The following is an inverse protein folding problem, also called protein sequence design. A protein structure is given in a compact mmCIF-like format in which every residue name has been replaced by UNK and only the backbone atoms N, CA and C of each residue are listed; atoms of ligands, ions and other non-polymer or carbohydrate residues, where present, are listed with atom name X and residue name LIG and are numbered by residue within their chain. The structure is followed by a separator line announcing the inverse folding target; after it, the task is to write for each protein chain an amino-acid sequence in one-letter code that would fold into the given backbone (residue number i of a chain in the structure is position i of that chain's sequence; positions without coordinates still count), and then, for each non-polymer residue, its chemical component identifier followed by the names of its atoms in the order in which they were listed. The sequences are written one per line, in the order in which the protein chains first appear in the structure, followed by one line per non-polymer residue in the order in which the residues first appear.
data_IF_300257157683
#
_entry.id   IF_300257157683
#
_cell.length_a   1.000
_cell.length_b   1.000
_cell.length_c   1.000
_cell.angle_alpha   90.00
_cell.angle_beta   90.00
_cell.angle_gamma   90.00
#
_symmetry.space_group_name_H-M   'P 1'
#
loop_
_entity.id
_entity.type
_entity.pdbx_description
1 polymer ?
#
# COMPACT_ATOMS: atom_id res chain seq x y z
N UNK A 1 33.30 7.05 52.94
CA UNK A 1 31.62 7.68 51.88
C UNK A 1 31.50 5.87 51.02
N UNK A 2 30.06 5.34 51.00
CA UNK A 2 29.58 4.99 50.34
C UNK A 2 29.63 5.00 48.86
N UNK A 3 29.79 3.96 47.97
CA UNK A 3 29.88 3.78 46.43
C UNK A 3 28.12 4.59 46.13
N UNK A 4 27.11 3.52 46.80
CA UNK A 4 25.81 4.34 46.55
C UNK A 4 25.76 5.56 47.11
N UNK A 5 25.83 5.50 47.76
CA UNK A 5 26.07 7.52 48.08
C UNK A 5 26.28 8.62 46.99
N UNK A 6 27.34 8.14 46.52
CA UNK A 6 28.07 8.87 45.47
C UNK A 6 27.26 8.64 44.06
N UNK A 7 26.83 7.43 43.73
CA UNK A 7 25.99 7.29 42.68
C UNK A 7 24.74 8.44 42.81
N UNK A 8 23.90 8.22 43.94
CA UNK A 8 22.83 8.70 44.21
C UNK A 8 23.24 10.18 43.99
N UNK A 9 24.31 11.06 44.47
CA UNK A 9 24.21 12.66 44.22
C UNK A 9 24.65 12.88 43.13
N UNK A 10 24.99 11.86 42.27
CA UNK A 10 25.22 11.97 41.21
C UNK A 10 24.46 11.85 39.89
N UNK A 11 23.42 10.72 40.25
CA UNK A 11 22.08 10.76 39.31
C UNK A 11 21.43 11.78 40.32
N UNK A 12 20.89 12.52 41.42
CA UNK A 12 19.85 13.55 41.45
C UNK A 12 19.98 15.19 41.40
N UNK A 13 21.92 14.99 41.16
CA UNK A 13 22.32 16.20 41.10
C UNK A 13 22.42 16.74 39.80
N UNK A 14 22.64 15.80 38.69
CA UNK A 14 22.88 15.85 37.06
C UNK A 14 21.90 15.81 36.40
N UNK A 15 20.83 14.18 36.88
CA UNK A 15 20.13 13.14 35.74
C UNK A 15 18.46 14.14 36.62
N UNK A 16 18.50 15.02 37.85
CA UNK A 16 17.42 15.08 38.18
C UNK A 16 16.36 14.04 38.98
N UNK A 17 16.05 14.13 40.60
CA UNK A 17 15.56 13.18 41.01
C UNK A 17 14.11 13.40 41.19
N UNK A 18 12.63 12.73 40.98
CA UNK A 18 11.43 13.31 41.56
C UNK A 18 11.56 12.80 42.96
N UNK A 19 11.39 13.55 44.05
CA UNK A 19 11.57 13.49 45.32
C UNK A 19 9.72 13.70 45.84
N UNK A 20 8.95 14.09 45.24
CA UNK A 20 7.70 13.80 45.98
C UNK A 20 7.02 14.41 44.50
N UNK A 21 5.60 14.11 44.80
CA UNK A 21 4.75 15.03 43.80
C UNK A 21 4.08 15.41 44.31
N UNK A 22 2.98 17.07 43.59
CA UNK A 22 1.79 17.55 44.28
C UNK A 22 1.04 17.80 43.44
N UNK A 23 -0.21 17.21 44.05
CA UNK A 23 -1.78 17.84 43.18
C UNK A 23 -1.73 19.55 42.95
N UNK A 24 -2.23 20.18 41.97
CA UNK A 24 -2.73 21.27 41.96
C UNK A 24 -4.11 21.45 40.85
N UNK A 25 -5.50 21.58 41.11
CA UNK A 25 -6.68 21.58 40.88
C UNK A 25 -5.99 20.19 40.00
N UNK A 26 -7.05 19.52 38.68
CA UNK A 26 -7.23 18.35 38.33
C UNK A 26 -5.78 17.57 37.92
N UNK A 27 -4.62 18.55 37.99
CA UNK A 27 -3.45 17.96 37.31
C UNK A 27 -1.83 17.26 38.65
N UNK A 28 -1.27 16.64 38.92
CA UNK A 28 -0.10 16.26 39.00
C UNK A 28 1.07 16.75 38.97
N UNK A 29 1.76 17.33 39.48
CA UNK A 29 3.00 17.61 39.11
C UNK A 29 3.99 17.04 39.95
N UNK A 30 5.53 16.66 38.97
CA UNK A 30 6.15 15.73 39.67
C UNK A 30 7.46 17.05 40.28
N UNK A 31 7.72 17.25 41.55
CA UNK A 31 8.47 17.69 42.34
C UNK A 31 10.50 17.28 42.28
N UNK A 32 10.87 18.21 41.05
CA UNK A 32 12.33 16.88 40.79
C UNK A 32 13.55 18.16 41.28
N UNK A 33 14.15 16.88 42.00
CA UNK A 33 15.25 17.77 42.65
C UNK A 33 16.73 17.87 41.51
N UNK A 34 17.45 18.60 40.92
CA UNK A 34 18.66 18.71 40.70
C UNK A 34 19.70 20.54 40.70
N UNK A 35 21.18 19.91 40.13
CA UNK A 35 21.47 21.24 40.24
C UNK A 35 20.91 22.14 39.06
N UNK A 36 21.18 23.70 39.12
CA UNK A 36 20.81 24.54 38.52
C UNK A 36 21.67 24.55 37.30
N UNK A 37 21.43 24.43 36.24
CA UNK A 37 21.37 24.64 34.63
C UNK A 37 22.95 24.72 34.50
N UNK A 38 23.31 26.25 35.36
CA UNK A 38 24.75 26.80 35.19
C UNK A 38 25.59 26.24 35.86
N UNK A 39 25.63 25.07 37.15
CA UNK A 39 25.76 23.98 37.83
C UNK A 39 26.52 22.56 37.03
N UNK A 40 25.74 22.26 36.53
CA UNK A 40 26.11 20.79 35.61
C UNK A 40 25.97 21.55 34.13
N UNK A 41 26.60 22.41 33.93
CA UNK A 41 26.94 22.73 31.97
C UNK A 41 28.32 21.90 31.88
N UNK A 42 29.29 21.57 32.38
CA UNK A 42 30.56 21.16 32.16
C UNK A 42 30.81 20.11 32.85
N UNK A 43 31.58 18.82 32.36
CA UNK A 43 32.13 18.10 33.43
C UNK A 43 33.00 18.08 34.52
N UNK A 44 33.55 19.61 34.89
CA UNK A 44 34.39 20.43 35.71
C UNK A 44 33.48 20.39 36.94
N UNK A 45 31.87 20.66 36.52
CA UNK A 45 30.84 21.08 37.41
C UNK A 45 30.69 19.79 38.28
N UNK A 46 31.35 18.95 38.12
CA UNK A 46 30.36 17.31 38.51
C UNK A 46 31.87 17.45 39.54
N UNK A 47 32.97 17.96 40.13
CA UNK A 47 34.28 17.84 40.75
C UNK A 47 33.38 18.65 42.23
N UNK A 48 32.73 19.79 41.61
CA UNK A 48 32.18 20.78 43.04
C UNK A 48 31.01 19.92 43.73
N UNK A 49 30.28 18.81 43.15
CA UNK A 49 29.56 18.40 44.19
C UNK A 49 29.62 17.60 45.09
N UNK A 50 29.28 18.20 46.28
CA UNK A 50 29.65 17.34 47.58
C UNK A 50 28.98 16.21 48.16
N UNK A 51 29.07 15.22 48.80
CA UNK A 51 28.69 14.27 49.36
C UNK A 51 29.06 14.00 50.62
N UNK A 52 27.69 13.58 51.20
CA UNK A 52 27.95 13.14 52.95
C UNK A 52 28.88 12.22 53.27
N UNK A 53 29.33 12.73 54.11
CA UNK A 53 30.36 11.43 54.47
C UNK A 53 29.88 10.61 56.08
N UNK A 54 30.91 9.98 56.84
CA UNK A 54 30.48 9.77 58.30
C UNK A 54 30.59 10.73 59.08
N UNK A 55 29.65 11.22 59.77
CA UNK A 55 29.78 12.11 61.30
C UNK A 55 29.03 13.62 60.37
N UNK A 56 28.42 13.59 59.45
CA UNK A 56 27.77 14.14 58.85
C UNK A 56 28.75 15.87 57.73
N UNK A 57 29.97 15.35 57.72
CA UNK A 57 30.96 15.53 57.12
C UNK A 57 30.74 15.84 55.48
N UNK A 58 30.79 17.02 55.19
CA UNK A 58 30.45 16.84 53.16
C UNK A 58 31.85 17.13 52.41
N UNK A 59 32.30 16.02 51.82
CA UNK A 59 33.06 15.46 51.28
C UNK A 59 33.30 16.08 50.19
N UNK A 60 33.74 16.52 48.85
CA UNK A 60 33.75 17.20 47.49
C UNK A 60 34.12 16.01 47.02
N UNK A 61 32.79 15.82 45.67
CA UNK A 61 33.00 14.52 44.26
C UNK A 61 34.97 14.59 44.04
N UNK A 62 35.18 15.45 43.72
CA UNK A 62 36.72 15.53 43.30
C UNK A 62 37.74 14.80 43.97
N UNK A 63 37.61 14.58 45.53
CA UNK A 63 38.15 13.44 46.02
C UNK A 63 37.73 12.26 46.06
N UNK A 64 36.59 12.40 45.56
CA UNK A 64 36.33 10.98 45.25
C UNK A 64 36.11 9.79 43.79
N UNK A 65 36.32 10.51 42.93
CA UNK A 65 36.15 10.48 41.36
C UNK A 65 36.44 11.01 40.84
N UNK A 66 37.40 10.41 39.84
CA UNK A 66 38.04 10.68 38.64
C UNK A 66 36.67 10.77 37.08
N UNK A 67 36.50 11.81 36.86
CA UNK A 67 36.13 11.93 35.82
C UNK A 67 36.95 11.54 34.38
N UNK A 68 36.22 10.61 33.41
CA UNK A 68 36.29 10.46 32.64
C UNK A 68 35.56 10.46 31.41
N UNK A 69 36.14 11.37 29.79
CA UNK A 69 34.96 11.29 29.12
C UNK A 69 35.10 9.54 27.91
N UNK A 70 34.26 9.25 27.76
CA UNK A 70 34.14 7.93 26.68
C UNK A 70 32.78 7.83 26.24
N UNK A 71 32.90 7.48 24.96
CA UNK A 71 31.55 7.35 24.39
C UNK A 71 30.65 6.42 25.15
N UNK A 72 29.74 6.56 25.40
CA UNK A 72 28.45 5.24 25.49
C UNK A 72 27.52 5.39 25.10
N UNK A 73 26.43 4.54 24.93
CA UNK A 73 25.19 4.73 23.84
C UNK A 73 24.41 5.26 25.19
N UNK A 74 23.56 6.20 24.56
CA UNK A 74 22.81 6.75 24.91
C UNK A 74 21.46 5.66 25.61
N UNK A 75 21.39 5.19 24.62
CA UNK A 75 20.34 3.94 25.30
C UNK A 75 20.61 2.55 24.37
N UNK A 76 20.26 1.41 25.24
CA UNK A 76 20.60 -0.18 25.30
C UNK A 76 19.59 -0.85 24.79
N UNK A 77 19.06 -0.42 23.45
CA UNK A 77 17.69 -1.04 23.00
C UNK A 77 18.01 -2.67 23.18
N UNK A 78 16.95 -3.38 23.27
CA UNK A 78 16.90 -4.65 23.31
C UNK A 78 15.73 -5.23 22.29
N UNK A 79 16.02 -6.29 21.10
CA UNK A 79 15.27 -6.51 19.99
C UNK A 79 14.62 -8.03 20.55
N UNK A 80 14.02 -8.87 20.36
CA UNK A 80 13.91 -10.39 20.61
C UNK A 80 14.93 -10.65 21.50
N UNK A 81 15.10 -10.36 23.41
CA UNK A 81 15.84 -9.78 24.15
C UNK A 81 17.29 -10.11 23.53
N UNK A 82 17.70 -9.64 22.90
CA UNK A 82 19.06 -9.56 22.06
C UNK A 82 19.57 -7.56 22.35
N UNK A 83 20.28 -7.27 22.34
CA UNK A 83 20.92 -6.10 22.43
C UNK A 83 21.07 -5.80 20.78
N UNK A 84 20.33 -4.57 20.80
CA UNK A 84 19.73 -4.21 19.26
C UNK A 84 20.05 -2.65 19.09
N UNK A 85 20.63 -2.56 17.97
CA UNK A 85 20.89 -1.06 17.29
C UNK A 85 20.25 -0.75 16.14
N UNK A 86 18.98 0.08 16.64
CA UNK A 86 18.18 0.58 15.30
C UNK A 86 18.94 1.36 14.35
N UNK A 87 19.05 1.05 13.12
CA UNK A 87 19.65 1.82 11.57
C UNK A 87 18.86 2.19 11.01
N UNK A 88 17.98 3.70 11.08
CA UNK A 88 17.28 3.97 10.44
C UNK A 88 17.62 5.32 9.20
N UNK A 89 17.16 4.96 8.15
CA UNK A 89 17.47 5.99 6.82
C UNK A 89 16.60 6.50 6.15
N UNK A 90 16.09 7.76 5.62
CA UNK A 90 14.92 7.81 4.58
C UNK A 90 16.11 8.02 2.98
N UNK A 91 14.78 7.42 2.37
CA UNK A 91 15.05 6.89 1.06
C UNK A 91 15.24 8.15 0.28
N UNK A 92 16.39 7.92 -0.72
CA UNK A 92 16.70 9.36 -1.76
C UNK A 92 15.85 9.75 -2.47
N UNK A 93 15.57 10.78 -3.58
CA UNK A 93 14.63 10.64 -4.65
C UNK A 93 14.91 9.41 -5.57
N UNK A 94 14.35 8.56 -6.08
CA UNK A 94 14.37 8.10 -7.30
C UNK A 94 14.80 6.48 -6.60
N UNK A 95 15.15 5.68 -5.23
CA UNK A 95 15.21 4.84 -4.95
C UNK A 95 13.93 4.13 -4.69
N UNK A 96 13.97 3.07 -4.79
CA UNK A 96 12.92 2.32 -3.74
C UNK A 96 12.61 1.43 -2.81
N UNK A 97 12.19 1.59 -1.90
CA UNK A 97 12.28 0.40 -0.65
C UNK A 97 12.84 -0.92 -0.36
N UNK A 98 12.17 -1.15 -2.04
CA UNK A 98 12.67 -3.05 -2.34
C UNK A 98 14.29 -2.93 -2.39
N UNK A 99 14.92 -2.09 -3.45
CA UNK A 99 16.39 -1.74 -3.65
C UNK A 99 17.07 -1.18 -2.39
N UNK A 100 16.78 -0.36 -1.93
CA UNK A 100 17.00 -0.17 -0.29
C UNK A 100 17.04 -1.66 0.63
N UNK A 101 16.36 -1.81 0.74
CA UNK A 101 16.45 -3.46 1.68
C UNK A 101 17.18 -4.14 1.04
N UNK A 102 17.09 -4.57 -0.22
CA UNK A 102 17.90 -5.65 -0.51
C UNK A 102 20.13 -5.44 -0.64
N UNK A 103 19.87 -3.28 -1.15
CA UNK A 103 21.28 -2.78 -0.69
C UNK A 103 21.62 -3.21 0.90
N UNK A 104 21.36 -3.20 1.87
CA UNK A 104 20.97 -3.15 3.30
C UNK A 104 21.61 -4.53 3.68
N UNK A 105 20.68 -5.75 3.04
CA UNK A 105 21.01 -7.31 3.33
C UNK A 105 22.40 -7.04 2.62
N UNK A 106 22.93 -6.86 1.40
CA UNK A 106 24.19 -7.17 1.23
C UNK A 106 25.52 -6.72 1.98
N UNK A 107 25.10 -5.13 2.05
CA UNK A 107 26.30 -4.69 3.11
C UNK A 107 25.72 -5.09 4.39
N UNK A 108 24.84 -6.04 4.77
CA UNK A 108 25.10 -6.47 5.93
C UNK A 108 26.03 -7.87 6.16
N UNK A 109 25.64 -8.68 4.96
CA UNK A 109 26.11 -9.97 4.66
C UNK A 109 27.65 -9.60 4.44
N UNK A 110 28.22 -8.46 4.36
CA UNK A 110 29.53 -8.23 3.65
C UNK A 110 30.39 -7.74 5.20
N UNK A 111 29.67 -7.18 5.90
CA UNK A 111 29.98 -6.24 7.10
C UNK A 111 30.14 -6.77 8.04
N UNK A 112 29.14 -7.42 8.78
CA UNK A 112 28.98 -8.09 9.49
C UNK A 112 29.56 -9.36 10.52
N UNK A 113 30.26 -9.56 11.32
CA UNK A 113 30.68 -10.61 11.90
C UNK A 113 29.70 -11.77 12.22
N UNK A 114 30.33 -12.83 12.26
CA UNK A 114 29.63 -13.93 13.10
C UNK A 114 28.80 -13.79 14.07
N UNK A 115 27.30 -14.42 14.58
CA UNK A 115 26.71 -13.77 15.47
C UNK A 115 26.17 -12.84 15.60
N UNK A 116 25.85 -11.96 14.79
CA UNK A 116 24.85 -10.99 14.33
C UNK A 116 24.19 -11.20 13.67
N UNK A 117 22.60 -10.58 13.66
CA UNK A 117 21.58 -10.97 12.81
C UNK A 117 21.19 -9.56 12.80
N UNK A 118 20.21 -9.57 11.24
CA UNK A 118 19.73 -8.37 11.47
C UNK A 118 17.95 -8.45 11.12
N UNK A 119 17.18 -7.39 11.64
CA UNK A 119 15.69 -7.82 11.45
C UNK A 119 15.45 -6.56 11.08
N UNK A 120 14.26 -6.67 10.37
CA UNK A 120 13.34 -5.49 9.73
C UNK A 120 12.43 -4.73 10.93
N UNK A 121 12.31 -3.53 10.84
CA UNK A 121 11.45 -3.24 12.02
C UNK A 121 10.26 -1.99 11.17
N UNK A 122 8.88 -1.71 11.59
CA UNK A 122 8.13 -1.16 11.05
C UNK A 122 7.91 -1.06 9.98
N UNK A 123 7.88 0.03 9.25
CA UNK A 123 7.26 -0.44 7.25
C UNK A 123 7.95 -0.78 6.49
N UNK A 124 9.08 -1.23 7.26
CA UNK A 124 10.27 -2.21 5.82
C UNK A 124 9.90 -3.75 6.45
N UNK A 125 9.41 -3.68 7.60
CA UNK A 125 8.58 -5.29 7.93
C UNK A 125 7.69 -5.73 7.75
N UNK A 126 6.41 -4.64 7.11
CA UNK A 126 5.85 -4.80 6.35
C UNK A 126 5.56 -4.61 5.24
N UNK A 127 6.40 -4.27 4.32
CA UNK A 127 6.79 -4.08 3.16
C UNK A 127 7.68 -5.79 2.69
N UNK A 128 8.19 -5.80 3.54
CA UNK A 128 9.10 -7.37 3.03
C UNK A 128 7.75 -8.88 3.51
N UNK A 129 6.97 -8.40 4.55
CA UNK A 129 6.17 -9.39 4.63
C UNK A 129 4.82 -9.44 3.75
N UNK A 130 4.58 -8.10 2.98
CA UNK A 130 3.25 -8.17 2.57
C UNK A 130 3.98 -8.50 0.86
N UNK A 131 4.81 -7.82 0.10
CA UNK A 131 5.49 -8.03 -1.25
C UNK A 131 5.07 -9.41 -1.66
N UNK A 132 5.46 -10.73 -1.14
CA UNK A 132 5.57 -12.04 -1.74
C UNK A 132 3.58 -12.22 -1.60
N UNK A 133 3.15 -11.73 -0.57
CA UNK A 133 1.35 -11.93 -0.30
C UNK A 133 1.23 -11.56 -1.13
N UNK A 134 0.92 -10.15 -1.46
CA UNK A 134 0.62 -9.02 -2.13
C UNK A 134 0.53 -9.57 -3.59
N UNK A 135 1.44 -9.60 -4.07
CA UNK A 135 1.67 -10.42 -5.55
C UNK A 135 0.86 -11.91 -5.86
N UNK A 136 0.97 -13.16 -5.16
CA UNK A 136 0.40 -13.70 -4.99
C UNK A 136 -1.51 -13.68 -5.04
N UNK A 137 -1.66 -12.33 -4.35
CA UNK A 137 -3.08 -12.10 -4.07
C UNK A 137 -4.04 -11.69 -5.55
N UNK A 138 -2.89 -10.36 -5.90
CA UNK A 138 -3.19 -9.84 -7.53
C UNK A 138 -3.21 -10.83 -8.81
N UNK A 139 -2.28 -12.03 -8.16
CA UNK A 139 -2.39 -13.64 -9.19
C UNK A 139 -3.59 -13.89 -9.43
N UNK A 140 -4.52 -14.22 -8.16
CA UNK A 140 -5.23 -14.48 -7.81
C UNK A 140 -6.58 -13.73 -8.01
N UNK A 141 -6.50 -12.65 -7.69
CA UNK A 141 -8.04 -11.66 -8.28
C UNK A 141 -7.92 -11.36 -9.72
N UNK A 142 -6.59 -11.51 -10.41
CA UNK A 142 -6.83 -11.91 -12.22
C UNK A 142 -7.79 -12.97 -12.15
N UNK A 143 -7.18 -14.07 -12.04
CA UNK A 143 -7.66 -15.37 -12.32
C UNK A 143 -8.92 -15.42 -11.79
N UNK A 144 -9.29 -14.87 -10.89
CA UNK A 144 -11.10 -15.04 -9.91
C UNK A 144 -11.46 -14.32 -10.83
N UNK A 145 -11.24 -12.85 -11.31
CA UNK A 145 -12.32 -12.41 -12.69
C UNK A 145 -12.04 -13.01 -13.65
N UNK A 146 -11.16 -13.46 -14.15
CA UNK A 146 -11.10 -14.46 -15.21
C UNK A 146 -12.27 -15.17 -15.01
N UNK A 147 -12.31 -16.26 -14.26
CA UNK A 147 -13.07 -17.10 -14.00
C UNK A 147 -14.44 -17.14 -14.07
N UNK A 148 -14.79 -15.78 -13.47
CA UNK A 148 -16.20 -15.46 -12.84
C UNK A 148 -16.54 -14.72 -14.44
N UNK A 149 -16.13 -13.84 -15.28
CA UNK A 149 -16.22 -13.17 -16.41
C UNK A 149 -16.17 -14.52 -17.71
N UNK A 150 -15.64 -15.57 -17.70
CA UNK A 150 -15.44 -16.37 -17.74
C UNK A 150 -17.08 -17.64 -17.85
N UNK A 151 -17.67 -17.62 -17.27
CA UNK A 151 -18.73 -18.40 -16.49
C UNK A 151 -19.82 -17.29 -17.22
N UNK A 152 -19.87 -15.97 -16.69
CA UNK A 152 -20.58 -14.96 -16.98
C UNK A 152 -21.02 -14.84 -18.75
N UNK A 153 -19.78 -14.66 -19.49
CA UNK A 153 -20.04 -14.37 -21.07
C UNK A 153 -20.22 -15.29 -21.25
N UNK A 154 -19.75 -17.27 -20.67
CA UNK A 154 -19.43 -18.13 -21.49
C UNK A 154 -18.66 -18.39 -23.04
N UNK A 155 -17.74 -17.54 -22.28
CA UNK A 155 -16.49 -17.57 -23.56
C UNK A 155 -15.53 -17.34 -22.61
N UNK A 156 -14.69 -17.76 -23.22
CA UNK A 156 -12.85 -17.58 -22.70
C UNK A 156 -12.08 -15.95 -23.26
N UNK A 157 -12.58 -15.52 -24.60
CA UNK A 157 -11.96 -14.72 -25.50
C UNK A 157 -12.67 -13.74 -24.42
N UNK A 158 -13.65 -13.34 -24.33
CA UNK A 158 -14.69 -12.03 -23.82
C UNK A 158 -13.61 -11.74 -22.75
N UNK A 159 -13.54 -12.34 -21.61
CA UNK A 159 -12.77 -11.94 -20.02
C UNK A 159 -11.45 -11.57 -20.25
N UNK A 160 -10.59 -12.07 -21.86
CA UNK A 160 -9.23 -11.94 -21.43
C UNK A 160 -9.32 -10.62 -22.55
N UNK A 161 -10.06 -10.43 -23.54
CA UNK A 161 -10.45 -8.70 -23.44
C UNK A 161 -10.27 -7.53 -23.02
N UNK A 162 -11.20 -7.95 -21.89
CA UNK A 162 -12.07 -6.92 -20.68
C UNK A 162 -10.66 -7.15 -20.28
N UNK A 163 -10.13 -8.30 -19.71
CA UNK A 163 -8.55 -7.96 -18.63
C UNK A 163 -7.32 -7.56 -19.48
N UNK A 164 -7.12 -6.90 -20.48
CA UNK A 164 -6.34 -6.55 -21.35
C UNK A 164 -5.87 -5.10 -20.99
N UNK A 165 -7.25 -4.08 -20.78
CA UNK A 165 -7.65 -3.20 -19.41
C UNK A 165 -6.64 -3.05 -18.59
N UNK A 166 -6.48 -3.79 -17.75
CA UNK A 166 -5.77 -3.96 -16.71
C UNK A 166 -3.87 -3.18 -16.76
N UNK A 167 -3.40 -4.10 -17.97
CA UNK A 167 -2.05 -3.44 -17.72
C UNK A 167 -1.77 -1.60 -18.37
N UNK A 168 -3.32 -1.53 -19.29
CA UNK A 168 -3.20 -0.29 -19.55
C UNK A 168 -2.83 1.00 -18.35
N UNK A 169 -4.30 0.40 -17.43
CA UNK A 169 -4.16 1.33 -16.14
C UNK A 169 -3.44 1.38 -15.25
N UNK A 170 -2.48 0.09 -15.12
CA UNK A 170 -0.90 0.39 -14.45
C UNK A 170 -0.42 1.01 -14.65
N UNK A 171 -0.05 1.33 -16.65
CA UNK A 171 0.83 2.37 -16.73
C UNK A 171 0.61 3.44 -16.52
N UNK A 172 -0.96 3.87 -16.56
CA UNK A 172 -1.68 5.04 -15.94
C UNK A 172 -0.80 5.20 -14.51
N UNK A 173 -1.45 4.23 -13.72
CA UNK A 173 -0.82 5.00 -12.28
C UNK A 173 0.82 4.78 -11.96
N UNK A 174 1.15 3.60 -12.83
CA UNK A 174 2.28 4.05 -12.81
C UNK A 174 3.53 5.35 -13.03
N UNK A 175 2.57 5.77 -13.65
CA UNK A 175 3.18 7.40 -14.51
C UNK A 175 2.85 8.58 -13.38
N UNK A 176 1.19 8.51 -12.89
CA UNK A 176 1.02 9.14 -11.84
C UNK A 176 1.60 9.01 -10.68
N UNK A 177 2.23 8.11 -10.22
CA UNK A 177 3.25 7.36 -8.76
C UNK A 177 4.75 8.30 -9.31
N UNK A 178 5.16 8.17 -10.40
CA UNK A 178 6.38 8.94 -11.08
C UNK A 178 6.17 10.64 -11.05
N UNK A 179 5.17 11.13 -11.76
CA UNK A 179 4.76 12.09 -11.52
C UNK A 179 4.75 12.85 -10.49
N UNK A 180 3.70 12.29 -9.30
CA UNK A 180 3.83 12.81 -7.71
C UNK A 180 5.05 12.36 -6.87
N UNK A 181 5.97 11.98 -7.18
CA UNK A 181 7.11 11.20 -6.28
C UNK A 181 7.07 9.90 -5.74
N UNK A 182 6.12 9.54 -5.85
CA UNK A 182 5.26 8.32 -5.17
C UNK A 182 6.46 6.91 -5.63
N UNK A 183 6.40 6.24 -4.83
CA UNK A 183 7.58 5.07 -4.35
C UNK A 183 6.10 3.67 -4.22
N UNK A 184 6.88 2.29 -5.10
CA UNK A 184 6.20 1.18 -4.84
C UNK A 184 6.47 0.69 -3.61
N UNK A 185 5.12 0.78 -2.82
CA UNK A 185 5.20 0.53 -1.09
C UNK A 185 3.83 -0.62 -0.87
N UNK A 186 3.65 -1.32 -0.34
CA UNK A 186 2.44 -1.53 0.09
C UNK A 186 0.93 -0.74 -0.04
N UNK A 187 0.96 0.01 0.23
CA UNK A 187 -0.32 1.13 0.04
C UNK A 187 -0.33 1.38 -1.46
N UNK A 188 1.28 1.57 -2.61
CA UNK A 188 0.58 1.48 -3.94
C UNK A 188 0.09 -0.07 -4.72
N UNK A 189 0.71 -0.89 -3.65
CA UNK A 189 0.07 -2.07 -4.14
C UNK A 189 -1.08 -2.87 -4.07
N UNK A 190 -1.79 -2.43 -2.87
CA UNK A 190 -3.62 -2.34 -2.87
C UNK A 190 -4.18 -1.21 -3.43
N UNK A 191 -3.48 -0.56 -4.38
CA UNK A 191 -4.17 0.77 -4.93
C UNK A 191 -4.20 -0.36 -6.17
N UNK A 192 -2.90 -0.51 -6.65
CA UNK A 192 -3.22 -1.37 -8.09
C UNK A 192 -4.09 -2.42 -8.21
N UNK A 193 -4.15 -3.12 -6.89
CA UNK A 193 -5.35 -4.64 -6.81
C UNK A 193 -7.10 -3.75 -6.75
N UNK A 194 -7.07 -3.07 -6.49
CA UNK A 194 -8.54 -2.19 -6.02
C UNK A 194 -8.38 -1.27 -7.59
N UNK A 195 -7.61 -0.98 -8.69
CA UNK A 195 -7.63 -0.35 -9.59
C UNK A 195 -8.11 -1.57 -10.62
N UNK A 196 -7.82 -2.80 -10.65
CA UNK A 196 -8.11 -3.92 -11.40
C UNK A 196 -9.50 -4.23 -11.46
N UNK A 197 -9.90 -4.08 -9.97
CA UNK A 197 -11.56 -4.33 -10.07
C UNK A 197 -12.53 -3.15 -10.90
N UNK A 198 -11.87 -1.98 -10.27
CA UNK A 198 -12.39 -0.82 -11.01
C UNK A 198 -11.96 -0.47 -12.86
N UNK A 199 -11.08 -0.98 -13.06
CA UNK A 199 -11.00 -0.83 -14.57
C UNK A 199 -11.93 -1.52 -15.45
N UNK A 200 -11.99 -3.07 -14.49
CA UNK A 200 -12.47 -3.99 -15.41
C UNK A 200 -14.27 -3.56 -15.88
N UNK A 201 -14.45 -2.69 -15.21
CA UNK A 201 -16.16 -2.55 -15.45
C UNK A 201 -15.93 -2.02 -16.34
N UNK A 202 -15.40 -1.06 -17.22
CA UNK A 202 -15.29 -0.10 -18.55
C UNK A 202 -15.21 -1.58 -19.51
N UNK A 203 -14.17 -2.64 -19.35
CA UNK A 203 -14.32 -3.67 -20.51
C UNK A 203 -15.50 -4.53 -20.60
N UNK A 204 -16.12 -4.51 -19.43
CA UNK A 204 -17.23 -5.58 -19.34
C UNK A 204 -18.79 -4.77 -19.55
N UNK A 205 -18.86 -3.91 -19.45
CA UNK A 205 -19.86 -2.62 -20.10
C UNK A 205 -19.80 -2.22 -21.67
N UNK A 206 -18.20 -2.39 -22.09
CA UNK A 206 -18.50 -2.41 -23.75
C UNK A 206 -18.98 -3.86 -24.38
N UNK A 207 -18.00 -4.73 -23.54
CA UNK A 207 -18.09 -6.31 -24.29
C UNK A 207 -19.67 -6.83 -24.26
N UNK A 208 -20.25 -6.40 -23.12
CA UNK A 208 -21.10 -7.29 -22.96
C UNK A 208 -22.52 -6.54 -23.75
N UNK A 209 -22.13 -4.95 -24.27
CA UNK A 209 -23.28 -4.68 -25.34
C UNK A 209 -23.03 -4.73 -26.66
N UNK A 210 -21.61 -4.65 -26.88
CA UNK A 210 -21.37 -5.41 -27.82
C UNK A 210 -21.90 -6.68 -28.32
N UNK A 211 -21.59 -7.94 -27.33
CA UNK A 211 -22.25 -9.05 -27.48
C UNK A 211 -23.71 -8.90 -27.73
N UNK A 212 -24.51 -8.03 -26.69
CA UNK A 212 -25.83 -7.91 -27.12
C UNK A 212 -26.53 -7.68 -28.83
N UNK A 213 -25.50 -6.28 -28.99
CA UNK A 213 -25.98 -6.23 -30.33
C UNK A 213 -25.66 -7.35 -31.87
N UNK A 214 -24.40 -8.44 -31.37
CA UNK A 214 -24.30 -9.05 -32.18
C UNK A 214 -25.40 -10.05 -32.04
N UNK A 215 -26.27 -10.18 -31.06
CA UNK A 215 -27.37 -11.12 -30.78
C UNK A 215 -28.54 -10.49 -31.54
N UNK A 216 -28.72 -9.69 -31.71
CA UNK A 216 -29.75 -8.36 -32.44
C UNK A 216 -29.34 -8.98 -34.33
N UNK A 217 -28.15 -9.74 -34.53
CA UNK A 217 -27.88 -9.50 -35.67
C UNK A 217 -26.89 -8.84 -36.60
N UNK A 218 -26.32 -7.42 -35.77
CA UNK A 218 -25.13 -6.59 -36.47
C UNK A 218 -24.11 -7.22 -36.69
N UNK A 219 -22.81 -6.55 -37.64
CA UNK A 219 -21.86 -7.08 -38.03
C UNK A 219 -20.80 -6.81 -36.51
N UNK A 220 -20.06 -7.56 -36.46
CA UNK A 220 -19.30 -7.10 -35.08
C UNK A 220 -18.43 -5.60 -35.01
N UNK A 221 -18.12 -5.38 -36.37
CA UNK A 221 -17.36 -3.90 -36.36
C UNK A 221 -18.60 -3.48 -35.49
N UNK A 222 -19.51 -3.06 -36.55
CA UNK A 222 -20.72 -2.32 -36.14
C UNK A 222 -21.08 -1.95 -34.66
N UNK A 223 -21.61 -3.28 -34.19
CA UNK A 223 -21.61 -3.68 -32.69
C UNK A 223 -21.10 -3.12 -32.17
N UNK A 224 -19.28 -3.07 -31.68
CA UNK A 224 -18.55 -2.85 -30.84
C UNK A 224 -18.61 -1.47 -31.39
N UNK A 225 -18.59 -0.41 -32.31
CA UNK A 225 -18.65 0.41 -32.46
C UNK A 225 -19.40 1.45 -31.82
N UNK A 226 -20.63 0.83 -32.43
CA UNK A 226 -22.22 1.47 -31.56
C UNK A 226 -22.29 1.01 -30.31
N UNK A 227 -21.50 0.21 -29.42
CA UNK A 227 -21.61 -0.21 -28.16
C UNK A 227 -20.99 0.19 -27.38
N UNK A 228 -19.49 1.14 -27.95
CA UNK A 228 -18.61 2.15 -27.40
C UNK A 228 -19.05 3.47 -27.27
N UNK A 229 -19.89 3.79 -28.32
CA UNK A 229 -20.51 5.03 -28.44
C UNK A 229 -21.86 5.20 -27.50
N UNK A 230 -22.33 4.16 -27.12
CA UNK A 230 -23.43 4.30 -26.38
C UNK A 230 -23.36 4.23 -24.92
N UNK A 231 -22.32 3.49 -24.53
CA UNK A 231 -21.61 3.33 -23.14
C UNK A 231 -20.31 4.53 -23.24
N UNK A 232 -20.12 5.30 -24.01
CA UNK A 232 -19.00 6.29 -23.56
C UNK A 232 -19.16 7.16 -22.62
N UNK A 233 -20.50 7.59 -22.58
CA UNK A 233 -21.38 8.73 -21.68
C UNK A 233 -21.23 7.87 -19.96
N UNK A 234 -22.05 7.19 -19.89
CA UNK A 234 -21.95 6.54 -18.62
C UNK A 234 -20.28 5.66 -18.45
N UNK A 235 -19.59 5.30 -19.22
CA UNK A 235 -17.85 5.24 -18.39
C UNK A 235 -17.40 6.45 -18.25
N UNK A 236 -17.86 7.51 -19.17
CA UNK A 236 -17.16 8.79 -18.54
C UNK A 236 -17.41 9.46 -17.08
N UNK A 237 -18.74 9.47 -17.27
CA UNK A 237 -19.93 9.69 -15.79
C UNK A 237 -19.03 8.97 -14.36
N UNK A 238 -18.81 7.76 -14.70
CA UNK A 238 -18.36 6.64 -13.81
C UNK A 238 -16.75 6.91 -13.43
N UNK A 239 -15.64 7.15 -14.24
CA UNK A 239 -14.41 7.41 -14.48
C UNK A 239 -14.72 8.90 -13.72
N UNK A 240 -15.82 9.94 -14.38
CA UNK A 240 -15.35 10.99 -13.60
C UNK A 240 -15.64 10.78 -11.82
N UNK A 241 -16.94 10.43 -11.72
CA UNK A 241 -17.07 10.24 -10.19
C UNK A 241 -16.29 9.32 -8.86
N UNK A 242 -15.61 8.21 -9.60
CA UNK A 242 -14.30 7.59 -8.87
C UNK A 242 -13.25 8.33 -9.24
N UNK A 243 -12.99 9.18 -9.96
CA UNK A 243 -11.82 9.93 -9.74
C UNK A 243 -11.64 11.18 -9.09
N UNK A 244 -12.67 12.14 -9.07
CA UNK A 244 -13.22 12.83 -8.07
C UNK A 244 -13.39 12.70 -6.74
N UNK A 245 -13.97 11.21 -6.28
CA UNK A 245 -13.83 10.74 -5.21
C UNK A 245 -12.77 10.36 -4.64
N UNK A 246 -11.35 10.07 -5.58
CA UNK A 246 -10.09 9.58 -4.92
C UNK A 246 -9.67 10.81 -4.73
N UNK A 247 -9.71 11.83 -5.37
CA UNK A 247 -8.65 12.94 -4.97
C UNK A 247 -8.61 13.75 -3.82
N UNK A 248 -9.95 13.27 -2.93
CA UNK A 248 -9.44 14.18 -1.39
C UNK A 248 -8.16 13.06 -1.07
N UNK A 249 -8.02 12.03 -0.88
CA UNK A 249 -7.63 11.04 -1.21
C UNK A 249 -5.84 11.38 -1.49
N UNK A 250 -5.87 11.63 -2.69
CA UNK A 250 -4.72 11.80 -3.54
C UNK A 250 -3.97 13.44 -2.66
N UNK A 251 -4.57 13.65 -2.44
CA UNK A 251 -4.22 15.17 -1.75
C UNK A 251 -4.36 15.33 -0.09
N UNK A 252 -4.04 14.23 0.53
CA UNK A 252 -4.80 14.13 2.05
C UNK A 252 -3.13 14.91 2.64
N UNK A 253 -3.89 15.29 3.85
CA UNK A 253 -1.78 16.16 4.37
C UNK A 253 -2.60 15.96 6.06
N UNK A 254 -1.60 15.91 6.54
CA UNK A 254 -1.29 15.77 8.38
C UNK A 254 -1.28 14.08 8.54
N UNK A 255 -1.10 13.65 9.27
CA UNK A 255 -0.69 11.72 10.12
C UNK A 255 -1.43 11.18 9.23
N UNK A 256 -0.61 10.78 8.44
CA UNK A 256 -0.80 9.24 7.13
C UNK A 256 -1.22 10.02 6.07
N UNK A 257 -0.88 10.90 5.92
CA UNK A 257 -0.95 11.11 4.33
C UNK A 257 -0.46 10.72 3.63
N UNK A 258 0.60 10.51 3.79
CA UNK A 258 1.53 9.55 3.02
C UNK A 258 1.17 8.14 2.11
N UNK A 259 0.18 7.38 2.84
CA UNK A 259 -0.01 6.22 2.44
C UNK A 259 -1.39 6.52 1.88
N UNK A 260 -1.98 7.32 2.33
CA UNK A 260 -4.10 7.90 1.39
C UNK A 260 -2.82 8.24 0.40
N UNK A 261 -2.27 8.96 -0.01
CA UNK A 261 -1.99 9.72 -0.89
C UNK A 261 -1.58 8.75 -1.96
N UNK A 262 -0.88 7.84 -1.68
CA UNK A 262 -0.12 6.46 -2.88
C UNK A 262 -1.65 6.25 -3.44
N UNK A 263 -2.08 5.42 -2.01
CA UNK A 263 -3.68 4.84 -3.23
C UNK A 263 -4.60 5.83 -3.96
N UNK A 264 -4.39 6.90 -3.49
CA UNK A 264 -5.16 8.15 -4.11
C UNK A 264 -4.83 8.35 -5.61
N UNK A 265 -3.32 8.24 -5.56
CA UNK A 265 -2.46 8.74 -6.77
C UNK A 265 -2.80 7.83 -7.88
N UNK A 266 -2.48 6.50 -7.13
CA UNK A 266 -2.46 4.92 -7.94
C UNK A 266 -4.24 4.81 -8.70
N UNK A 267 -5.16 5.34 -7.93
CA UNK A 267 -6.41 5.54 -8.57
C UNK A 267 -6.82 6.77 -9.39
N UNK A 268 -6.64 7.88 -9.22
CA UNK A 268 -6.75 9.19 -10.12
C UNK A 268 -5.99 8.37 -11.60
N UNK A 269 -5.03 7.92 -11.36
CA UNK A 269 -4.20 8.04 -12.52
C UNK A 269 -4.37 6.54 -13.28
N UNK A 270 -4.41 5.67 -12.34
CA UNK A 270 -4.90 4.34 -13.52
C UNK A 270 -5.96 4.43 -14.28
N UNK A 271 -7.11 5.39 -13.29
CA UNK A 271 -8.17 5.29 -14.02
C UNK A 271 -8.39 6.30 -14.78
N UNK A 272 -8.16 7.73 -14.24
CA UNK A 272 -7.74 8.35 -16.17
C UNK A 272 -6.89 7.85 -17.36
N UNK A 273 -6.39 7.52 -17.19
CA UNK A 273 -5.53 6.81 -18.53
C UNK A 273 -5.76 5.81 -18.75
N UNK A 274 -5.74 5.01 -17.64
CA UNK A 274 -6.72 3.78 -18.05
C UNK A 274 -8.27 3.87 -18.97
N UNK A 275 -8.72 4.45 -18.39
CA UNK A 275 -10.21 4.40 -19.16
C UNK A 275 -9.70 5.20 -20.48
N UNK A 276 -9.31 6.24 -20.52
CA UNK A 276 -8.61 6.47 -22.33
C UNK A 276 -8.34 5.97 -22.73
N UNK A 277 -7.57 5.07 -22.46
CA UNK A 277 -6.99 3.65 -23.28
C UNK A 277 -7.37 2.94 -23.44
N UNK A 278 -8.35 2.44 -22.32
CA UNK A 278 -9.44 1.29 -22.42
C UNK A 278 -10.80 1.58 -23.58
N UNK A 279 -11.11 2.81 -23.89
CA UNK A 279 -12.15 3.15 -24.49
C UNK A 279 -11.70 2.92 -26.58
N UNK A 280 -10.09 2.79 -26.11
CA UNK A 280 -9.77 2.26 -27.59
C UNK A 280 -9.44 1.46 -27.91
N UNK A 281 -8.67 0.70 -27.14
CA UNK A 281 -7.83 -0.93 -27.19
C UNK A 281 -9.40 -1.85 -27.22
N UNK A 282 -9.85 -1.59 -25.88
CA UNK A 282 -11.09 -3.00 -25.58
C UNK A 282 -12.31 -3.22 -27.24
N UNK A 283 -12.49 -2.34 -28.20
CA UNK A 283 -13.15 -2.22 -29.02
C UNK A 283 -12.10 -3.22 -30.11
N UNK A 284 -11.18 -2.36 -30.27
CA UNK A 284 -10.05 -2.73 -31.54
C UNK A 284 -9.40 -4.48 -31.31
N UNK A 285 -9.38 -4.60 -29.92
CA UNK A 285 -8.70 -6.15 -29.43
C UNK A 285 -9.94 -6.88 -29.88
N UNK A 286 -11.07 -6.42 -29.02
CA UNK A 286 -12.81 -7.52 -29.34
C UNK A 286 -12.96 -7.75 -31.11
N UNK A 287 -12.44 -6.80 -31.83
CA UNK A 287 -13.08 -6.64 -33.20
C UNK A 287 -11.47 -7.98 -33.90
N UNK A 288 -10.55 -7.89 -33.26
CA UNK A 288 -9.60 -8.62 -33.79
C UNK A 288 -10.30 -10.31 -33.27
N UNK A 289 -10.24 -10.45 -32.23
CA UNK A 289 -10.49 -11.84 -31.13
C UNK A 289 -11.97 -12.47 -31.33
N UNK A 290 -12.78 -11.37 -31.47
CA UNK A 290 -14.18 -11.45 -31.64
C UNK A 290 -14.27 -12.71 -32.49
N UNK A 291 -15.12 -14.31 -32.39
CA UNK A 291 -15.74 -14.78 -33.30
C UNK A 291 -16.25 -14.65 -34.15
N UNK A 292 -15.68 -14.64 -35.59
CA UNK A 292 -16.79 -14.07 -36.91
C UNK A 292 -17.73 -15.23 -37.38
N UNK A 293 -18.27 -15.54 -35.92
CA UNK A 293 -19.65 -16.54 -35.90
C UNK A 293 -20.50 -15.78 -35.25
N UNK A 294 -21.88 -15.90 -36.39
CA UNK A 294 -22.88 -15.43 -35.09
C UNK A 294 -23.34 -16.15 -34.36
N UNK A 295 -23.28 -15.95 -33.16
CA UNK A 295 -24.12 -16.63 -31.41
C UNK A 295 -25.37 -16.48 -31.89
N UNK A 296 -25.78 -17.45 -32.56
CA UNK A 296 -27.71 -17.20 -33.04
C UNK A 296 -27.79 -18.25 -34.31
N UNK A 297 -27.33 -18.87 -34.88
CA UNK A 297 -27.00 -19.90 -35.26
C UNK A 297 -27.38 -20.95 -34.55
N UNK A 298 -28.86 -21.15 -33.92
CA UNK A 298 -29.02 -22.33 -33.46
C UNK A 298 -29.51 -23.42 -34.88
N UNK A 299 -27.88 -24.05 -34.90
CA UNK A 299 -28.34 -25.25 -35.71
C UNK A 299 -29.75 -25.82 -35.63
N UNK A 300 -30.72 -25.59 -36.83
CA UNK A 300 -31.90 -26.20 -37.29
C UNK A 300 -31.23 -27.51 -36.66
N UNK A 301 -31.82 -28.05 -36.07
CA UNK A 301 -31.22 -29.55 -35.73
C UNK A 301 -32.44 -29.90 -37.26
N UNK A 302 -31.46 -30.79 -37.90
CA UNK A 302 -32.08 -31.48 -39.27
C UNK A 302 -33.53 -31.71 -38.92
N UNK A 303 -34.28 -31.29 -40.01
CA UNK A 303 -35.57 -31.66 -39.77
C UNK A 303 -35.49 -32.92 -40.82
N UNK A 304 -35.32 -34.05 -40.14
CA UNK A 304 -35.39 -35.27 -40.46
C UNK A 304 -36.56 -35.26 -41.67
N UNK A 305 -35.88 -35.67 -42.87
CA UNK A 305 -36.58 -35.91 -43.92
C UNK A 305 -37.46 -36.98 -43.96
N UNK A 306 -38.83 -37.18 -43.25
CA UNK A 306 -39.77 -38.18 -43.13
C UNK A 306 -41.22 -37.87 -42.56
N UNK A 307 -41.15 -36.50 -42.10
CA UNK A 307 -42.72 -36.73 -41.25
C UNK A 307 -43.74 -35.92 -42.04
N UNK A 308 -44.99 -36.92 -42.73
CA UNK A 308 -45.74 -36.42 -43.48
C UNK A 308 -47.00 -35.07 -42.55
N UNK A 309 -47.26 -34.27 -43.65
CA UNK A 309 -47.88 -32.94 -43.12
C UNK A 309 -49.04 -33.15 -42.51
N UNK A 310 -49.33 -33.07 -41.09
CA UNK A 310 -50.65 -33.31 -40.61
C UNK A 310 -51.49 -32.67 -41.56
N UNK A 311 -52.73 -32.72 -41.93
CA UNK A 311 -53.72 -32.54 -42.90
C UNK A 311 -54.55 -31.67 -41.79
N UNK A 312 -55.22 -30.37 -42.79
CA UNK A 312 -55.90 -29.44 -42.02
C UNK A 312 -57.21 -29.97 -41.50
N UNK A 313 -57.76 -29.92 -40.02
CA UNK A 313 -58.83 -30.33 -39.75
C UNK A 313 -59.85 -29.03 -40.23
N UNK A 314 -60.75 -29.44 -41.05
CA UNK A 314 -62.01 -28.16 -41.14
C UNK A 314 -62.75 -28.91 -39.89
N UNK A 315 -63.07 -28.25 -39.53
CA UNK A 315 -64.05 -27.83 -38.88
C UNK A 315 -64.81 -25.66 -38.61
N UNK A 316 -65.75 -26.08 -39.55
CA UNK A 316 -66.45 -25.41 -39.48
C UNK A 316 -68.06 -25.78 -39.45
N UNK A 317 -69.19 -25.03 -39.33
CA UNK A 317 -70.30 -25.45 -39.09
C UNK A 317 -70.81 -25.88 -37.06
N UNK A 318 -70.72 -25.04 -36.49
CA UNK A 318 -72.49 -24.34 -36.31
C UNK A 318 -72.56 -23.90 -35.17
#
# INVERSE_FOLDING_TARGET
VAVDAVARTVETMLGGRVVTRYKRDADQYDVIVQTSAGGRATPEDIARLFVRGRGDAMVPLSSLVTVREAVSPRELNHFNQRRAVSITASLAPGYSTGEALQFMDEVAARVLPAGYATELNGVSREFRASSGALGLVFVLALLFIFLVLSAQFESFVDPFVILLSVPLSMVGALIAMRLTGGTLNVYSQIGLITLVGLISKHGILIVEFSNQLRKQGQATREAVVEAASLRLRPILMTTGAMVLGALPLALASGAGAESRQQIGWVIVGGMSLGTLLTIFVVPTVYTLFARRGIPGEITTLERAPGLPAAAPTADGAE
#
